data_IF_763308562053
#
_entry.id   IF_763308562053
#
_cell.length_a   1.000
_cell.length_b   1.000
_cell.length_c   1.000
_cell.angle_alpha   90.00
_cell.angle_beta   90.00
_cell.angle_gamma   90.00
#
_symmetry.space_group_name_H-M   'P 1'
#
loop_
_entity.id
_entity.type
_entity.pdbx_description
1 polymer ?
#
# COMPACT_ATOMS: atom_id res chain seq x y z
N UNK A 1 7.53 33.24 41.26
CA UNK A 1 6.42 33.35 40.32
C UNK A 1 5.52 32.68 40.63
N UNK A 2 4.21 32.93 41.23
CA UNK A 2 3.38 32.60 41.11
C UNK A 2 2.69 31.96 39.76
N UNK A 3 2.53 30.43 39.49
CA UNK A 3 1.97 29.99 38.16
C UNK A 3 0.67 30.17 38.98
N UNK A 4 0.13 30.90 37.77
CA UNK A 4 -1.69 31.27 38.24
C UNK A 4 -2.08 29.57 37.50
N UNK A 5 -2.28 28.44 37.76
CA UNK A 5 -3.49 27.75 37.04
C UNK A 5 -4.31 27.93 36.60
N UNK A 6 -5.23 29.12 36.88
CA UNK A 6 -6.08 29.36 36.36
C UNK A 6 -5.74 29.90 34.59
N UNK A 7 -4.55 30.52 34.47
CA UNK A 7 -4.17 30.95 32.45
C UNK A 7 -3.76 29.65 32.51
N UNK A 8 -4.21 28.53 32.37
CA UNK A 8 -3.68 27.26 31.46
C UNK A 8 -4.94 26.78 30.87
N UNK A 9 -6.27 27.28 31.40
CA UNK A 9 -7.75 26.86 30.92
C UNK A 9 -8.17 27.90 30.13
N UNK A 10 -7.71 28.95 29.62
CA UNK A 10 -7.92 29.98 28.76
C UNK A 10 -8.47 29.20 27.39
N UNK A 11 -9.54 29.63 26.90
CA UNK A 11 -9.97 29.46 25.37
C UNK A 11 -8.76 29.29 24.49
N UNK A 12 -7.77 30.06 24.30
CA UNK A 12 -6.73 30.83 23.55
C UNK A 12 -5.82 29.34 23.84
N UNK A 13 -5.83 28.95 25.05
CA UNK A 13 -4.30 27.33 25.25
C UNK A 13 -4.97 26.21 24.97
N UNK A 14 -6.55 26.22 25.18
CA UNK A 14 -7.52 25.16 24.37
C UNK A 14 -7.34 24.84 23.06
N UNK A 15 -7.08 25.94 22.47
CA UNK A 15 -7.35 26.12 21.10
C UNK A 15 -6.27 25.93 20.40
N UNK A 16 -4.45 26.42 21.17
CA UNK A 16 -3.29 25.85 20.90
C UNK A 16 -3.00 24.24 20.71
N UNK A 17 -3.89 23.85 22.27
CA UNK A 17 -3.66 22.58 22.56
C UNK A 17 -3.95 21.45 21.30
N UNK A 18 -5.45 22.36 20.46
CA UNK A 18 -6.12 21.14 19.73
C UNK A 18 -5.14 21.22 18.38
N UNK A 19 -4.45 22.66 17.97
CA UNK A 19 -3.79 22.93 16.67
C UNK A 19 -2.22 21.81 17.37
N UNK A 20 -1.89 21.91 17.95
CA UNK A 20 -1.16 21.14 18.27
C UNK A 20 -0.90 19.25 18.09
N UNK A 21 -1.99 19.39 18.45
CA UNK A 21 -2.54 17.57 18.55
C UNK A 21 -3.22 17.58 17.04
N UNK A 22 -3.76 18.22 16.22
CA UNK A 22 -3.77 18.17 14.97
C UNK A 22 -2.79 18.16 14.21
N UNK A 23 -1.78 18.98 14.33
CA UNK A 23 -0.57 19.17 13.74
C UNK A 23 0.30 17.78 14.46
N UNK A 24 0.30 16.98 15.36
CA UNK A 24 0.81 16.22 16.08
C UNK A 24 0.34 14.50 14.87
N UNK A 25 -0.46 14.81 14.75
CA UNK A 25 -1.59 14.02 14.35
C UNK A 25 -1.43 13.70 12.80
N UNK A 26 -1.25 14.37 11.83
CA UNK A 26 -0.60 14.95 10.79
C UNK A 26 0.73 14.40 10.26
N UNK A 27 1.28 15.12 11.28
CA UNK A 27 2.97 14.57 10.82
C UNK A 27 3.22 13.04 11.51
N UNK A 28 1.93 12.60 12.52
CA UNK A 28 2.69 11.14 12.65
C UNK A 28 1.92 10.28 11.91
N UNK A 29 0.89 10.72 10.99
CA UNK A 29 0.35 9.91 9.72
C UNK A 29 1.28 10.25 8.24
N UNK A 30 1.90 11.68 8.06
CA UNK A 30 3.17 11.42 7.49
C UNK A 30 4.22 10.50 7.78
N UNK A 31 4.45 9.96 8.71
CA UNK A 31 5.37 9.81 9.10
C UNK A 31 5.05 8.11 8.54
N UNK A 32 3.43 7.63 9.09
CA UNK A 32 3.35 6.26 9.15
C UNK A 32 3.46 5.85 7.23
N UNK A 33 2.87 6.83 7.09
CA UNK A 33 2.70 6.93 5.30
C UNK A 33 4.09 6.88 4.80
N UNK A 34 4.95 7.46 5.24
CA UNK A 34 6.58 7.78 4.79
C UNK A 34 6.95 6.34 4.77
N UNK A 35 6.72 5.42 5.94
CA UNK A 35 7.83 4.23 6.26
C UNK A 35 7.63 2.95 5.52
N UNK A 36 8.78 2.39 5.50
CA UNK A 36 9.06 1.92 4.35
C UNK A 36 9.23 2.21 2.79
N UNK A 37 8.95 3.50 2.28
CA UNK A 37 9.18 3.96 0.90
C UNK A 37 10.98 4.19 0.88
N UNK A 38 10.67 4.46 -0.75
CA UNK A 38 12.50 4.85 -1.10
C UNK A 38 12.55 6.41 -0.68
N UNK A 39 11.33 7.34 -0.26
CA UNK A 39 11.75 8.49 0.78
C UNK A 39 12.22 8.43 2.09
N UNK A 40 12.30 7.54 2.36
CA UNK A 40 12.84 7.64 3.97
C UNK A 40 14.55 7.34 4.15
N UNK A 41 14.77 6.79 2.78
CA UNK A 41 16.34 6.44 2.69
C UNK A 41 17.11 7.70 2.22
N UNK A 42 15.93 8.52 1.26
CA UNK A 42 16.32 9.91 0.26
C UNK A 42 16.74 10.73 1.69
N UNK A 43 15.50 11.07 2.42
CA UNK A 43 15.55 11.67 3.83
C UNK A 43 16.75 11.35 4.76
N UNK A 44 17.05 10.44 5.07
CA UNK A 44 18.26 9.93 5.74
C UNK A 44 19.53 10.43 4.84
N UNK A 45 19.41 10.28 3.74
CA UNK A 45 20.72 11.08 2.72
C UNK A 45 21.05 12.41 2.90
N UNK A 46 19.71 12.87 2.99
CA UNK A 46 19.84 14.71 2.87
C UNK A 46 20.05 15.19 4.11
N UNK A 47 19.73 14.58 5.57
CA UNK A 47 19.88 14.59 6.80
C UNK A 47 21.31 14.34 6.89
N UNK A 48 22.18 13.19 6.41
CA UNK A 48 23.60 13.16 6.31
C UNK A 48 24.31 14.19 5.38
N UNK A 49 24.07 14.61 4.69
CA UNK A 49 24.84 16.10 4.20
C UNK A 49 24.28 17.09 4.83
N UNK A 50 23.37 17.11 5.93
CA UNK A 50 23.30 18.59 6.59
C UNK A 50 24.34 18.39 7.75
N UNK A 51 24.08 17.51 8.58
CA UNK A 51 25.55 16.92 9.51
C UNK A 51 26.40 16.98 9.10
N UNK A 52 26.98 16.62 7.60
CA UNK A 52 28.16 17.37 7.68
C UNK A 52 28.29 18.73 7.33
N UNK A 53 27.69 19.38 6.33
CA UNK A 53 27.78 20.91 6.88
C UNK A 53 27.72 21.21 8.19
N UNK A 54 27.01 20.94 8.77
CA UNK A 54 27.04 21.47 10.17
C UNK A 54 28.80 21.26 10.88
N UNK A 55 28.93 20.14 10.69
CA UNK A 55 30.87 19.58 11.54
C UNK A 55 31.25 20.56 10.19
N UNK A 56 31.46 20.69 9.24
CA UNK A 56 32.64 21.45 8.36
C UNK A 56 32.60 22.93 8.77
N UNK A 57 31.60 23.60 9.02
CA UNK A 57 31.08 24.66 9.65
C UNK A 57 31.77 25.07 10.59
N UNK A 58 31.38 24.10 11.90
CA UNK A 58 32.00 23.87 13.39
C UNK A 58 33.63 24.12 13.03
N UNK A 59 34.58 22.49 12.23
CA UNK A 59 35.56 22.98 11.87
C UNK A 59 36.11 24.00 11.20
N UNK A 60 35.40 25.03 10.49
CA UNK A 60 35.60 26.42 10.03
C UNK A 60 36.28 25.93 8.61
N UNK A 61 36.39 24.85 7.48
CA UNK A 61 36.14 24.18 6.60
C UNK A 61 35.66 24.95 5.28
N UNK A 62 36.40 26.04 5.22
CA UNK A 62 35.49 26.77 4.06
C UNK A 62 35.05 26.10 2.63
N UNK A 63 35.83 25.55 2.20
CA UNK A 63 36.31 24.58 0.85
C UNK A 63 35.07 23.79 0.90
N UNK A 64 35.06 22.79 2.38
CA UNK A 64 33.68 21.48 2.14
C UNK A 64 32.35 22.28 2.84
N UNK A 65 32.59 23.86 3.55
CA UNK A 65 31.25 24.29 3.52
C UNK A 65 30.72 24.53 1.53
N UNK A 66 31.30 25.06 1.32
CA UNK A 66 31.11 26.21 -0.01
C UNK A 66 30.19 24.87 -0.82
N UNK A 67 31.13 23.77 -1.18
CA UNK A 67 31.00 22.35 -1.52
C UNK A 67 29.82 21.86 -1.68
N UNK A 68 29.38 21.92 0.25
CA UNK A 68 28.26 21.03 0.48
C UNK A 68 26.73 21.97 0.30
N UNK A 69 26.87 23.86 0.96
CA UNK A 69 26.22 24.39 0.24
C UNK A 69 25.98 24.39 -0.95
N UNK A 70 26.67 24.33 -1.95
CA UNK A 70 26.40 24.02 -3.34
C UNK A 70 25.70 22.78 -3.62
N UNK A 71 25.46 21.71 -3.08
CA UNK A 71 24.96 20.45 -3.17
C UNK A 71 23.78 20.91 -2.92
N UNK A 72 23.85 21.22 -1.81
CA UNK A 72 21.98 21.53 -0.74
C UNK A 72 21.15 22.81 -1.49
N UNK A 73 22.20 23.68 -2.53
CA UNK A 73 20.99 24.03 -3.27
C UNK A 73 20.37 23.86 -4.62
N UNK A 74 21.50 22.82 -4.90
CA UNK A 74 20.81 22.42 -6.05
C UNK A 74 19.42 20.68 -5.94
N UNK A 75 20.39 20.76 -4.56
CA UNK A 75 19.00 19.45 -3.87
C UNK A 75 17.87 19.70 -4.00
N UNK A 76 17.24 21.03 -3.99
CA UNK A 76 15.75 21.42 -3.91
C UNK A 76 15.09 20.82 -5.16
N UNK A 77 15.87 21.38 -6.36
CA UNK A 77 15.57 20.93 -7.67
C UNK A 77 15.64 19.05 -8.15
N UNK A 78 16.76 18.80 -7.67
CA UNK A 78 16.78 17.00 -7.68
C UNK A 78 15.51 16.44 -6.22
N UNK A 79 15.46 16.99 -5.63
CA UNK A 79 14.05 16.34 -4.57
C UNK A 79 12.92 16.47 -5.66
N UNK A 80 12.62 17.65 -5.94
CA UNK A 80 11.08 17.75 -7.03
C UNK A 80 11.24 17.00 -7.61
N UNK A 81 12.36 16.57 -8.87
CA UNK A 81 12.30 16.08 -9.82
C UNK A 81 12.07 14.36 -9.13
N UNK A 82 12.96 13.93 -8.20
CA UNK A 82 13.22 13.01 -7.92
C UNK A 82 11.59 12.66 -7.05
N UNK A 83 11.12 13.31 -6.49
CA UNK A 83 9.65 13.15 -5.70
C UNK A 83 8.85 13.39 -6.78
N UNK A 84 8.76 13.69 -7.72
CA UNK A 84 7.35 13.83 -8.98
C UNK A 84 6.55 12.74 -9.03
N UNK A 85 7.26 11.38 -9.03
CA UNK A 85 6.47 10.16 -9.25
C UNK A 85 5.51 10.43 -7.76
N UNK A 86 5.65 10.27 -6.62
CA UNK A 86 5.24 10.29 -5.21
C UNK A 86 4.07 11.30 -5.40
N UNK A 87 4.66 12.69 -5.58
CA UNK A 87 3.36 13.50 -5.78
C UNK A 87 2.28 13.52 -6.83
N UNK A 88 2.34 13.17 -8.18
CA UNK A 88 1.50 12.74 -8.33
C UNK A 88 0.91 11.57 -8.32
N UNK A 89 1.55 10.20 -7.52
CA UNK A 89 0.84 9.36 -6.69
C UNK A 89 0.13 9.87 -5.62
N UNK A 90 0.14 11.03 -5.02
CA UNK A 90 -0.58 11.20 -3.46
C UNK A 90 -1.52 11.80 -4.33
N UNK A 91 -1.63 12.51 -5.11
CA UNK A 91 -2.78 13.57 -5.97
C UNK A 91 -3.78 12.65 -6.98
N UNK A 92 -3.09 11.49 -7.41
CA UNK A 92 -4.34 10.30 -8.14
C UNK A 92 -4.93 9.65 -6.65
N UNK A 93 -4.06 9.60 -6.06
CA UNK A 93 -5.27 8.30 -5.08
C UNK A 93 -5.73 9.87 -4.17
N UNK A 94 -5.76 10.80 -4.03
CA UNK A 94 -6.55 12.01 -3.60
C UNK A 94 -7.58 11.86 -4.43
N UNK A 95 -7.05 12.12 -6.21
CA UNK A 95 -8.49 11.98 -7.00
C UNK A 95 -9.41 11.08 -7.07
N UNK A 96 -8.60 9.61 -6.91
CA UNK A 96 -9.79 8.62 -7.03
C UNK A 96 -10.49 8.32 -5.90
N UNK A 97 -10.18 8.96 -4.63
CA UNK A 97 -10.87 8.55 -4.08
C UNK A 97 -12.51 9.39 -3.69
N UNK A 98 -13.32 8.72 -4.00
CA UNK A 98 -15.02 9.12 -4.76
C UNK A 98 -15.64 9.99 -3.15
N UNK A 99 -14.89 11.14 -2.92
CA UNK A 99 -15.18 12.48 -1.98
C UNK A 99 -16.68 12.61 -2.92
N UNK A 100 -16.99 12.30 -3.88
CA UNK A 100 -18.33 12.75 -4.98
C UNK A 100 -18.91 11.82 -5.36
N UNK A 101 -18.49 10.12 -6.20
CA UNK A 101 -19.30 9.06 -6.53
C UNK A 101 -20.43 8.22 -5.40
N UNK A 102 -21.59 8.60 -5.46
CA UNK A 102 -22.81 7.59 -4.86
C UNK A 102 -23.28 6.35 -5.48
N UNK A 103 -22.07 5.52 -4.50
CA UNK A 103 -22.18 3.87 -4.59
C UNK A 103 -21.03 3.66 -3.27
N UNK A 104 -22.06 3.65 -2.16
CA UNK A 104 -21.71 3.18 -1.05
C UNK A 104 -21.69 1.74 -0.76
N UNK A 105 -20.70 1.28 -1.45
CA UNK A 105 -20.15 -0.03 -1.19
C UNK A 105 -19.49 0.43 -0.45
N UNK A 106 -19.59 -0.50 1.07
CA UNK A 106 -18.31 -0.22 1.97
C UNK A 106 -17.26 -1.07 1.69
N UNK A 107 -16.39 -0.43 2.28
CA UNK A 107 -14.48 -0.89 1.47
C UNK A 107 -14.50 -2.54 2.24
N UNK A 108 -15.27 -2.66 3.36
CA UNK A 108 -15.38 -4.26 3.73
C UNK A 108 -15.95 -5.35 2.32
N UNK A 109 -17.00 -4.36 2.09
CA UNK A 109 -17.87 -5.63 1.20
C UNK A 109 -16.80 -5.65 0.36
N UNK A 110 -16.18 -4.36 -0.94
CA UNK A 110 -15.89 -4.85 -2.22
C UNK A 110 -14.42 -5.44 -1.65
N UNK A 111 -13.94 -5.76 -0.39
CA UNK A 111 -12.30 -6.54 -0.50
C UNK A 111 -13.07 -8.03 -0.21
N UNK A 112 -14.44 -8.32 0.50
CA UNK A 112 -14.60 -9.46 0.93
C UNK A 112 -15.18 -9.77 -0.95
N UNK A 113 -15.93 -9.40 -2.16
CA UNK A 113 -16.25 -9.49 -3.26
C UNK A 113 -14.62 -9.92 -3.79
N UNK A 114 -13.55 -9.44 -3.51
CA UNK A 114 -12.16 -9.21 -4.02
C UNK A 114 -11.69 -10.90 -3.90
N UNK A 115 -11.98 -11.22 -2.18
CA UNK A 115 -11.39 -12.52 -1.97
C UNK A 115 -12.32 -13.70 -2.50
N UNK A 116 -13.99 -13.19 -2.65
CA UNK A 116 -14.53 -14.85 -3.37
C UNK A 116 -14.17 -14.68 -4.83
N UNK A 117 -13.99 -13.73 -5.62
CA UNK A 117 -13.61 -13.59 -7.20
C UNK A 117 -12.22 -14.38 -7.17
N UNK A 118 -11.15 -14.05 -6.71
CA UNK A 118 -9.65 -14.38 -6.53
C UNK A 118 -9.79 -16.14 -5.48
N UNK A 119 -10.75 -16.83 -5.12
CA UNK A 119 -11.07 -17.46 -4.41
C UNK A 119 -11.71 -18.31 -6.21
N UNK A 120 -12.65 -18.29 -6.85
CA UNK A 120 -13.20 -18.79 -7.82
C UNK A 120 -11.92 -19.00 -9.09
N UNK A 121 -11.13 -18.22 -8.86
CA UNK A 121 -10.37 -18.38 -10.15
C UNK A 121 -9.17 -19.09 -9.67
N UNK A 122 -8.31 -19.05 -8.42
CA UNK A 122 -7.91 -19.73 -7.48
C UNK A 122 -7.90 -21.37 -8.12
N UNK A 123 -9.69 -21.63 -7.18
CA UNK A 123 -10.42 -23.10 -7.44
C UNK A 123 -9.78 -23.57 -8.58
N UNK A 124 -10.57 -22.70 -10.06
CA UNK A 124 -10.17 -22.93 -11.05
C UNK A 124 -9.08 -23.16 -11.62
N UNK A 125 -8.24 -22.65 -12.13
CA UNK A 125 -6.98 -22.04 -11.82
C UNK A 125 -5.98 -23.81 -11.52
N UNK A 126 -6.24 -23.91 -10.43
CA UNK A 126 -5.88 -25.46 -9.30
C UNK A 126 -5.93 -26.53 -9.83
N UNK A 127 -7.68 -26.37 -10.03
CA UNK A 127 -7.79 -28.46 -10.42
C UNK A 127 -7.32 -28.44 -12.06
N UNK A 128 -7.12 -27.13 -12.75
CA UNK A 128 -6.36 -27.39 -14.39
C UNK A 128 -4.90 -26.91 -14.04
N UNK A 129 -4.76 -27.34 -12.89
CA UNK A 129 -3.09 -27.26 -13.22
C UNK A 129 -2.50 -25.60 -13.88
N UNK A 130 -3.39 -24.53 -14.05
CA UNK A 130 -2.85 -23.55 -14.87
C UNK A 130 -2.02 -22.77 -14.03
N UNK A 131 -0.75 -22.17 -14.28
CA UNK A 131 0.50 -21.34 -13.67
C UNK A 131 -0.45 -20.18 -13.08
N UNK A 132 -0.47 -19.47 -12.19
CA UNK A 132 -0.88 -18.58 -11.69
C UNK A 132 -0.21 -17.28 -10.76
N UNK A 133 0.21 -16.44 -10.90
CA UNK A 133 1.30 -14.78 -10.37
C UNK A 133 0.07 -14.49 -9.64
N UNK A 134 -0.58 -13.86 -8.78
CA UNK A 134 -1.34 -12.81 -8.20
C UNK A 134 -0.86 -11.68 -7.10
N UNK A 135 -0.48 -11.11 -7.63
CA UNK A 135 0.04 -9.84 -6.49
C UNK A 135 -0.59 -8.85 -5.89
N UNK A 136 -0.88 -8.64 -5.03
CA UNK A 136 -2.35 -7.40 -4.03
C UNK A 136 -1.22 -6.64 -3.36
N UNK A 137 -1.13 -5.41 -3.63
CA UNK A 137 -0.80 -3.91 -3.14
C UNK A 137 -0.81 -3.71 -1.93
N UNK A 138 -0.25 -3.77 -0.99
CA UNK A 138 -0.43 -3.42 0.59
C UNK A 138 -0.35 -1.77 0.66
N UNK A 139 1.05 -1.44 1.77
CA UNK A 139 1.42 -0.43 1.93
C UNK A 139 2.53 0.37 0.94
N UNK A 140 3.10 -0.70 0.80
CA UNK A 140 4.62 -0.87 -0.63
C UNK A 140 3.95 -0.14 -2.07
N UNK A 141 4.36 0.76 -2.20
CA UNK A 141 3.92 0.65 -4.05
C UNK A 141 4.54 0.00 -4.67
N UNK A 142 3.72 -0.48 -5.64
CA UNK A 142 4.25 -1.64 -6.22
C UNK A 142 4.55 -0.73 -7.99
N UNK A 143 4.92 0.78 -8.15
CA UNK A 143 5.00 1.32 -9.66
C UNK A 143 6.03 0.60 -10.26
N UNK A 144 7.17 0.66 -9.84
CA UNK A 144 8.42 0.48 -10.66
C UNK A 144 7.55 -1.11 -11.50
N UNK A 145 6.91 -2.06 -10.78
CA UNK A 145 6.74 -3.23 -11.39
C UNK A 145 5.06 -3.28 -12.34
N UNK A 146 4.06 -1.82 -11.79
CA UNK A 146 2.93 -2.29 -12.82
C UNK A 146 3.65 -1.30 -14.17
N UNK A 147 4.78 -0.85 -13.94
CA UNK A 147 4.87 0.16 -15.75
C UNK A 147 5.90 -1.02 -16.22
N UNK A 148 5.55 -2.67 -15.87
CA UNK A 148 6.67 -3.64 -16.50
C UNK A 148 5.59 -3.92 -17.49
N UNK A 149 4.09 -4.05 -17.01
CA UNK A 149 3.29 -4.82 -17.64
C UNK A 149 2.33 -4.26 -18.73
N UNK A 150 1.31 -5.11 -18.95
CA UNK A 150 0.25 -4.12 -19.44
C UNK A 150 -1.11 -3.74 -18.75
N UNK A 151 -1.22 -2.50 -18.97
CA UNK A 151 -2.35 -1.63 -18.68
C UNK A 151 -3.63 -2.25 -18.83
N UNK A 152 -4.73 -2.56 -17.64
CA UNK A 152 -5.67 -3.02 -17.89
C UNK A 152 -6.70 -2.26 -17.05
N UNK A 153 -6.78 -1.73 -15.70
CA UNK A 153 -7.73 -0.88 -15.14
C UNK A 153 -8.94 -1.26 -14.91
N UNK A 154 -9.20 -2.51 -14.50
CA UNK A 154 -10.41 -3.52 -14.59
C UNK A 154 -11.12 -4.01 -13.48
N UNK A 155 -11.90 -3.88 -13.04
CA UNK A 155 -12.70 -4.68 -12.21
C UNK A 155 -12.26 -5.69 -12.12
N UNK A 156 -11.81 -6.70 -10.34
CA UNK A 156 -11.81 -7.65 -10.29
C UNK A 156 -12.65 -8.93 -10.98
N UNK A 157 -12.60 -9.75 -11.37
CA UNK A 157 -13.62 -11.03 -11.26
C UNK A 157 -12.95 -11.83 -11.74
N UNK A 158 -13.10 -13.48 -11.10
CA UNK A 158 -12.71 -14.86 -11.92
C UNK A 158 -12.75 -15.09 -12.46
N UNK A 159 -13.26 -14.49 -13.62
CA UNK A 159 -13.68 -14.64 -14.85
C UNK A 159 -12.52 -14.46 -15.73
N UNK A 160 -12.24 -12.98 -15.49
CA UNK A 160 -11.02 -12.11 -16.19
C UNK A 160 -9.61 -12.80 -15.57
N UNK A 161 -9.32 -12.70 -14.28
CA UNK A 161 -8.42 -13.68 -13.83
C UNK A 161 -8.23 -15.07 -14.26
N UNK A 162 -8.93 -15.66 -14.75
CA UNK A 162 -8.77 -16.87 -15.29
C UNK A 162 -8.39 -16.91 -16.77
N UNK A 163 -9.16 -15.87 -17.58
CA UNK A 163 -8.48 -15.58 -18.82
C UNK A 163 -7.54 -15.01 -19.21
N UNK A 164 -6.81 -14.20 -17.67
CA UNK A 164 -5.46 -13.62 -18.18
C UNK A 164 -4.57 -14.77 -18.21
N UNK A 165 -4.36 -15.87 -17.41
CA UNK A 165 -3.56 -16.96 -17.02
C UNK A 165 -3.87 -18.35 -17.99
N UNK A 166 -4.60 -17.81 -18.83
CA UNK A 166 -4.70 -18.81 -19.98
C UNK A 166 -3.71 -19.28 -20.69
N UNK A 167 -2.93 -20.26 -20.76
CA UNK A 167 -1.29 -20.86 -21.53
C UNK A 167 -1.32 -20.07 -22.94
N UNK A 168 -0.29 -19.85 -23.59
CA UNK A 168 -0.06 -19.27 -24.73
C UNK A 168 -0.75 -17.72 -25.06
N UNK A 169 -0.96 -17.16 -24.41
CA UNK A 169 -1.76 -15.82 -24.21
C UNK A 169 -0.86 -15.02 -23.93
N UNK A 170 -0.42 -14.01 -24.56
CA UNK A 170 -0.22 -12.54 -24.46
C UNK A 170 0.04 -11.88 -22.83
N UNK A 171 -1.22 -12.31 -22.12
CA UNK A 171 -1.16 -11.93 -20.70
C UNK A 171 -0.75 -12.97 -19.73
N UNK A 172 -0.71 -14.14 -19.76
CA UNK A 172 -0.18 -15.37 -18.89
C UNK A 172 1.03 -15.33 -19.05
N UNK A 173 1.99 -14.74 -19.48
CA UNK A 173 3.50 -14.84 -19.17
C UNK A 173 3.99 -13.45 -18.06
N UNK A 174 3.92 -13.53 -16.59
CA UNK A 174 4.20 -13.04 -15.63
C UNK A 174 3.39 -12.74 -14.83
N UNK A 175 3.02 -11.41 -13.83
CA UNK A 175 1.98 -11.25 -12.84
C UNK A 175 1.45 -10.30 -13.38
N UNK A 176 -0.37 -10.78 -12.19
CA UNK A 176 -1.20 -9.42 -12.37
C UNK A 176 -0.70 -8.82 -11.16
N UNK A 177 -1.14 -7.56 -10.89
CA UNK A 177 -0.51 -6.44 -9.99
C UNK A 177 -2.29 -5.93 -9.71
N UNK A 178 -2.85 -6.49 -8.37
CA UNK A 178 -3.76 -5.52 -7.90
C UNK A 178 -3.39 -4.94 -7.43
N UNK A 179 -4.48 -3.58 -7.67
CA UNK A 179 -4.02 -2.12 -6.81
C UNK A 179 -5.56 -1.47 -6.74
N UNK A 180 -5.80 -0.78 -5.28
CA UNK A 180 -7.04 -0.51 -5.02
C UNK A 180 -8.71 -0.76 -5.85
N UNK A 181 -8.57 -2.38 -5.39
CA UNK A 181 -9.57 -2.87 -5.48
C UNK A 181 -9.77 -3.48 -7.61
N UNK A 182 -9.07 -3.15 -7.68
CA UNK A 182 -8.75 -3.16 -9.77
C UNK A 182 -6.95 -3.81 -9.81
N UNK A 183 -7.74 -4.68 -11.20
CA UNK A 183 -6.56 -5.14 -12.05
C UNK A 183 -6.14 -3.93 -12.49
N UNK A 184 -4.76 -3.78 -12.14
CA UNK A 184 -4.07 -2.30 -12.46
C UNK A 184 -3.25 -3.03 -13.92
N UNK A 185 -2.75 -4.49 -13.89
CA UNK A 185 -1.88 -4.73 -15.00
C UNK A 185 -1.68 -6.56 -14.95
N UNK A 186 -1.60 -6.74 -16.04
CA UNK A 186 -0.88 -8.46 -16.24
C UNK A 186 0.25 -8.34 -17.02
N UNK A 187 0.89 -9.31 -17.11
CA UNK A 187 1.96 -10.00 -17.57
C UNK A 187 3.06 -9.18 -16.96
N UNK A 188 3.29 -8.42 -15.64
CA UNK A 188 3.91 -7.28 -14.82
C UNK A 188 5.32 -8.65 -14.80
N UNK A 189 6.68 -8.34 -14.50
CA UNK A 189 8.08 -8.50 -14.06
C UNK A 189 7.96 -8.67 -12.63
N UNK A 190 8.43 -9.72 -11.79
CA UNK A 190 8.58 -9.20 -10.80
C UNK A 190 10.25 -9.52 -10.79
N UNK A 191 10.57 -9.35 -9.66
CA UNK A 191 12.11 -9.97 -9.15
C UNK A 191 12.27 -11.29 -8.57
N UNK A 192 13.49 -12.27 -9.21
CA UNK A 192 13.32 -13.69 -8.54
C UNK A 192 14.25 -13.27 -7.42
N UNK A 193 14.10 -14.18 -6.14
CA UNK A 193 15.04 -14.44 -5.06
C UNK A 193 15.92 -15.33 -5.85
N UNK A 194 16.96 -14.76 -4.91
CA UNK A 194 18.22 -15.60 -4.91
C UNK A 194 18.29 -16.41 -3.59
N UNK A 195 17.36 -16.52 -2.96
CA UNK A 195 17.37 -17.32 -1.67
C UNK A 195 17.59 -19.30 -1.62
N UNK A 196 18.07 -19.40 -1.71
CA UNK A 196 18.91 -20.88 -1.26
C UNK A 196 18.01 -21.90 -0.63
N UNK A 197 17.06 -21.29 0.37
CA UNK A 197 16.53 -22.33 1.05
C UNK A 197 14.97 -22.52 0.33
N UNK A 198 14.78 -21.63 -0.85
CA UNK A 198 13.65 -22.17 -1.57
C UNK A 198 13.91 -23.57 -2.64
N UNK A 199 13.03 -24.33 -2.01
CA UNK A 199 13.09 -25.87 -2.83
C UNK A 199 13.43 -25.70 -4.17
N UNK A 200 14.34 -26.33 -4.63
CA UNK A 200 14.65 -26.43 -5.79
C UNK A 200 13.37 -26.69 -6.67
N UNK A 201 12.73 -27.96 -6.40
CA UNK A 201 11.38 -28.28 -7.24
C UNK A 201 10.21 -27.21 -7.63
N UNK A 202 10.56 -26.01 -7.15
CA UNK A 202 10.08 -24.61 -7.34
C UNK A 202 10.35 -23.85 -8.55
N UNK A 203 9.12 -23.74 -9.36
CA UNK A 203 9.19 -22.92 -10.39
C UNK A 203 9.47 -21.33 -10.64
N UNK A 204 9.92 -20.60 -11.53
CA UNK A 204 9.96 -19.14 -11.49
C UNK A 204 8.53 -18.52 -11.25
N UNK A 205 7.62 -18.63 -11.18
CA UNK A 205 6.46 -17.58 -10.20
C UNK A 205 6.61 -17.85 -9.03
N UNK A 206 7.37 -18.88 -8.15
CA UNK A 206 7.35 -19.05 -7.06
C UNK A 206 8.57 -18.04 -6.55
N UNK A 207 9.46 -18.29 -7.01
CA UNK A 207 10.96 -17.56 -7.37
C UNK A 207 10.08 -16.23 -7.10
N UNK A 208 9.60 -15.76 -7.98
CA UNK A 208 9.22 -14.38 -8.43
C UNK A 208 8.01 -13.84 -6.95
N UNK A 209 7.20 -14.52 -6.62
CA UNK A 209 6.68 -14.38 -5.52
C UNK A 209 7.27 -13.89 -4.47
N UNK A 210 8.40 -14.63 -4.13
CA UNK A 210 9.61 -14.94 -2.89
C UNK A 210 10.03 -13.32 -3.16
N UNK A 211 10.41 -13.31 -4.17
CA UNK A 211 11.72 -12.31 -4.31
C UNK A 211 11.00 -10.37 -4.08
N UNK A 212 9.30 -10.47 -5.09
CA UNK A 212 8.80 -9.53 -4.55
C UNK A 212 8.11 -9.12 -3.17
N UNK A 213 8.28 -10.21 -2.22
CA UNK A 213 7.99 -10.47 -0.42
C UNK A 213 9.13 -10.23 -0.26
N UNK A 214 10.35 -10.09 -0.15
CA UNK A 214 11.79 -9.52 0.25
C UNK A 214 11.40 -8.34 0.01
N UNK A 215 11.02 -7.19 -1.19
CA UNK A 215 11.10 -6.15 -1.31
C UNK A 215 10.30 -5.35 -1.07
N UNK A 216 8.79 -6.07 -0.53
CA UNK A 216 7.54 -5.09 -0.13
C UNK A 216 6.64 -6.01 0.71
N UNK A 217 5.36 -5.54 1.09
CA UNK A 217 4.55 -6.42 1.73
C UNK A 217 3.50 -6.50 1.72
N UNK A 218 3.92 -7.05 0.20
CA UNK A 218 2.60 -6.98 -0.80
C UNK A 218 2.45 -8.66 -0.91
N UNK A 219 0.88 -8.92 -0.97
CA UNK A 219 0.67 -10.79 -0.87
C UNK A 219 0.40 -10.70 -2.48
N UNK A 220 1.57 -12.31 -2.16
CA UNK A 220 1.55 -12.47 -3.85
C UNK A 220 1.34 -14.06 -3.41
N UNK A 221 -0.07 -14.53 -4.37
CA UNK A 221 -0.57 -15.95 -4.74
C UNK A 221 0.01 -16.24 -6.11
N UNK A 222 0.55 -17.77 -5.83
CA UNK A 222 1.17 -18.62 -6.98
C UNK A 222 0.40 -19.70 -7.44
N UNK A 223 -0.38 -20.26 -7.94
CA UNK A 223 -0.98 -21.51 -8.41
C UNK A 223 -0.19 -22.21 -9.16
N UNK A 224 0.44 -23.28 -9.01
CA UNK A 224 1.49 -24.17 -9.21
C UNK A 224 1.05 -24.94 -10.61
N UNK A 225 2.12 -24.71 -12.06
CA UNK A 225 1.32 -25.16 -13.05
C UNK A 225 1.38 -27.02 -12.90
N UNK A 226 2.22 -27.53 -12.26
CA UNK A 226 3.14 -28.69 -12.19
C UNK A 226 1.95 -29.48 -11.03
N UNK A 227 1.52 -28.89 -9.92
CA UNK A 227 0.87 -29.78 -9.16
C UNK A 227 -0.51 -29.35 -8.84
N UNK A 228 -0.64 -27.98 -9.22
CA UNK A 228 -2.29 -27.08 -8.98
C UNK A 228 -1.90 -26.64 -7.76
N UNK A 229 -0.82 -26.73 -6.53
CA UNK A 229 -0.91 -26.26 -5.73
C UNK A 229 -0.89 -24.99 -5.39
N UNK A 230 -1.36 -23.98 -4.14
CA UNK A 230 -1.78 -23.05 -3.95
C UNK A 230 -0.66 -22.46 -3.02
N UNK A 231 0.10 -21.77 -3.37
CA UNK A 231 0.67 -20.79 -2.14
C UNK A 231 0.90 -19.49 -2.04
N UNK A 232 1.07 -19.07 -1.03
CA UNK A 232 0.98 -17.50 -0.53
C UNK A 232 2.67 -17.30 -0.22
N UNK A 233 2.70 -15.73 -0.46
CA UNK A 233 4.15 -15.05 -0.41
C UNK A 233 3.45 -14.00 0.42
N UNK A 234 4.37 -13.52 1.55
CA UNK A 234 4.66 -11.98 2.48
C UNK A 234 5.41 -11.87 3.48
N UNK A 235 6.07 -10.39 3.29
CA UNK A 235 7.05 -10.30 4.51
C UNK A 235 8.55 -11.70 4.35
N UNK A 236 9.22 -11.95 2.91
CA UNK A 236 9.65 -12.78 3.21
C UNK A 236 9.09 -14.72 3.64
N UNK A 237 7.97 -14.83 4.01
CA UNK A 237 7.51 -15.74 4.42
C UNK A 237 6.33 -16.28 3.10
N UNK A 238 6.83 -17.90 3.55
CA UNK A 238 6.59 -18.96 2.27
C UNK A 238 5.41 -19.62 2.74
N UNK A 239 4.10 -19.90 2.36
CA UNK A 239 3.64 -20.64 2.51
C UNK A 239 2.61 -21.67 1.76
N UNK A 240 3.28 -23.17 1.51
CA UNK A 240 3.10 -24.11 0.47
C UNK A 240 1.87 -24.81 0.34
N UNK A 241 1.16 -25.35 -0.34
CA UNK A 241 0.34 -26.26 -0.43
C UNK A 241 -0.88 -26.04 0.09
N UNK A 242 -1.07 -24.30 0.31
CA UNK A 242 -2.32 -24.22 1.17
C UNK A 242 -3.99 -24.94 0.70
N UNK A 243 -4.15 -25.34 1.82
CA UNK A 243 -5.97 -25.61 1.60
C UNK A 243 -6.32 -24.97 1.54
N UNK A 244 -7.71 -24.87 0.46
CA UNK A 244 -8.97 -23.70 0.59
C UNK A 244 -9.82 -23.15 1.36
N UNK A 245 -9.61 -23.43 2.33
CA UNK A 245 -9.83 -23.23 3.89
C UNK A 245 -8.75 -22.56 4.72
N UNK A 246 -7.52 -22.83 4.22
CA UNK A 246 -6.41 -21.98 4.83
C UNK A 246 -6.21 -20.85 4.12
N UNK A 247 -6.14 -20.37 2.86
CA UNK A 247 -5.98 -19.77 1.75
C UNK A 247 -6.71 -18.59 2.03
N UNK A 248 -8.31 -19.22 2.26
CA UNK A 248 -9.22 -17.62 2.22
C UNK A 248 -9.30 -17.58 3.91
N UNK A 249 -9.17 -17.67 5.02
CA UNK A 249 -8.81 -17.44 6.12
C UNK A 249 -7.71 -16.67 6.00
N UNK A 250 -6.77 -16.91 5.56
CA UNK A 250 -5.40 -15.95 5.44
C UNK A 250 -5.72 -14.76 4.78
N UNK A 251 -6.30 -15.02 3.37
CA UNK A 251 -7.00 -13.69 2.53
C UNK A 251 -7.98 -12.89 2.88
N UNK A 252 -8.84 -13.46 4.24
CA UNK A 252 -9.81 -12.41 4.78
C UNK A 252 -9.33 -12.03 5.92
N UNK A 253 -8.19 -12.61 6.44
CA UNK A 253 -7.37 -11.77 7.48
C UNK A 253 -6.86 -10.76 7.55
N UNK A 254 -5.97 -10.76 6.22
CA UNK A 254 -5.28 -10.00 5.46
C UNK A 254 -5.94 -8.80 4.71
N UNK A 255 -6.70 -9.19 4.08
CA UNK A 255 -7.32 -7.98 2.90
C UNK A 255 -8.80 -7.12 3.24
N UNK A 256 -9.46 -8.15 4.43
CA UNK A 256 -10.85 -8.19 4.77
C UNK A 256 -10.73 -6.78 5.89
N UNK A 257 -11.19 -5.64 5.76
CA UNK A 257 -10.73 -5.00 7.40
C UNK A 257 -12.22 -5.13 8.12
N UNK A 258 -11.76 -5.34 9.47
CA UNK A 258 -12.28 -5.38 10.32
C UNK A 258 -13.76 -4.67 10.22
N UNK A 259 -15.14 -5.11 10.51
CA UNK A 259 -16.18 -4.14 10.24
C UNK A 259 -16.09 -3.45 11.03
N UNK A 260 -15.74 -2.31 11.13
CA UNK A 260 -16.00 -1.34 12.29
C UNK A 260 -17.36 -0.70 12.52
N UNK A 261 -17.63 -1.59 13.24
CA UNK A 261 -19.29 -0.94 13.86
C UNK A 261 -18.71 0.22 14.62
N UNK A 262 -18.54 1.31 13.67
CA UNK A 262 -18.75 2.23 14.54
C UNK A 262 -19.88 2.87 14.67
N UNK A 263 -19.50 3.01 16.11
CA UNK A 263 -21.23 3.76 16.43
C UNK A 263 -22.27 4.70 15.63
N UNK A 264 -23.48 4.15 15.57
CA UNK A 264 -24.57 4.60 15.34
C UNK A 264 -25.00 5.50 15.99
N UNK A 265 -24.10 6.68 16.74
CA UNK A 265 -24.13 7.73 17.13
C UNK A 265 -24.23 8.56 16.74
N UNK A 266 -23.60 8.89 16.09
CA UNK A 266 -24.00 10.03 15.25
C UNK A 266 -24.93 10.12 14.15
N UNK A 267 -25.25 9.16 13.67
CA UNK A 267 -26.58 8.97 12.58
C UNK A 267 -27.91 9.00 13.61
N UNK A 268 -27.78 8.21 14.83
CA UNK A 268 -29.11 8.66 15.90
C UNK A 268 -29.23 10.12 16.37
N UNK A 269 -27.97 10.61 16.37
CA UNK A 269 -27.70 12.10 16.69
C UNK A 269 -28.28 13.11 15.52
N UNK A 270 -27.85 13.46 14.78
CA UNK A 270 -28.49 13.45 13.24
C UNK A 270 -30.15 13.64 13.29
N UNK A 271 -30.71 12.24 13.16
CA UNK A 271 -31.84 11.90 12.88
C UNK A 271 -32.75 12.08 14.41
N UNK A 272 -32.51 12.46 15.60
CA UNK A 272 -32.66 13.00 16.75
C UNK A 272 -33.01 14.68 16.76
N UNK A 273 -32.04 15.01 16.21
CA UNK A 273 -32.02 16.49 16.36
C UNK A 273 -32.99 16.68 14.48
N UNK A 274 -33.03 15.98 13.57
CA UNK A 274 -34.06 16.21 12.51
C UNK A 274 -35.49 16.29 13.42
N UNK A 275 -35.44 15.01 13.93
CA UNK A 275 -36.90 15.05 14.27
C UNK A 275 -37.17 15.86 15.49
N UNK A 276 -36.28 16.52 15.88
CA UNK A 276 -36.91 17.50 17.02
C UNK A 276 -37.33 18.77 16.23
N UNK A 277 -37.46 19.01 14.70
CA UNK A 277 -37.93 20.31 14.21
C UNK A 277 -39.05 19.88 13.71
N UNK A 278 -39.64 18.82 13.19
CA UNK A 278 -40.34 18.28 13.17
C UNK A 278 -41.91 18.58 13.35
N UNK A 279 -41.96 18.63 14.90
CA UNK A 279 -43.22 18.79 15.65
C UNK A 279 -43.35 19.64 16.63
N UNK A 280 -43.85 20.88 15.85
CA UNK A 280 -44.49 22.04 16.40
C UNK A 280 -45.35 22.30 15.19
N UNK A 281 -47.00 22.05 16.14
CA UNK A 281 -47.84 22.69 15.17
C UNK A 281 -48.88 22.98 16.71
#
# INVERSE_FOLDING_TARGET
MNLNIASLFTWQNLMNLIDILIVWYIIYRLILLARGTKAVQLLKGISLIIIIRIIAGFLNLHTLTYFVDQILSWSVIGIIVIFQPEIRRGLEHLGRSSIFGGNTMSAHDSSEKMVEELDKAIQYMSKRRIGALITIQQNTGLEDYIETGIPLDADISGALLINIFIPNTPLHDGAVIIRDNKIAVAAAYLPLSDNRAIPKNLGTRHRAAVGISEVTDAITIVVSEETGGVTITRNSQFMVDLTREEYLKYLRAQLVPVEDKGPNWFQKIINKVWNWGSNKK
#
